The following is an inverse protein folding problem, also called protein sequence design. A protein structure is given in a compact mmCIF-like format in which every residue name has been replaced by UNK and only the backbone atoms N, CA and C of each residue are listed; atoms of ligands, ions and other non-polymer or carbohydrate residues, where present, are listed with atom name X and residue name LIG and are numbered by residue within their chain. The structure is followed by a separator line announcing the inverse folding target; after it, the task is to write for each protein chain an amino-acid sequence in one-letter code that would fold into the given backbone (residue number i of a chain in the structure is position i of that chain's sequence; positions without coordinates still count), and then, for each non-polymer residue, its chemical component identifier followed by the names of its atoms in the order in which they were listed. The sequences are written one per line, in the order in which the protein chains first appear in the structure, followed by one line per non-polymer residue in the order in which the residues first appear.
data_IF_917477146959
#
_entry.id   IF_917477146959
#
_cell.length_a   1.000
_cell.length_b   1.000
_cell.length_c   1.000
_cell.angle_alpha   90.00
_cell.angle_beta   90.00
_cell.angle_gamma   90.00
#
_symmetry.space_group_name_H-M   'P 1'
#
loop_
_entity.id
_entity.type
_entity.pdbx_description
1 polymer ?
#
# COMPACT_ATOMS: atom_id res chain seq x y z
N UNK A 1 -2.55 -11.45 -4.13
CA UNK A 1 -1.61 -10.83 -3.81
C UNK A 1 -0.96 -10.34 -4.61
N UNK A 2 -0.69 -8.66 -5.19
CA UNK A 2 0.24 -7.96 -5.83
C UNK A 2 1.00 -7.15 -5.53
N UNK A 3 2.89 -7.37 -5.73
CA UNK A 3 3.59 -6.60 -5.06
C UNK A 3 4.23 -5.28 -6.11
N UNK A 4 4.75 -4.37 -6.37
CA UNK A 4 5.46 -3.99 -7.34
C UNK A 4 7.20 -3.94 -7.17
N UNK A 5 7.76 -4.26 -7.59
CA UNK A 5 9.31 -4.66 -8.08
C UNK A 5 10.34 -3.26 -7.63
N UNK A 6 9.96 -2.44 -7.52
CA UNK A 6 10.82 -1.42 -7.17
C UNK A 6 11.16 -1.01 -6.01
N UNK A 7 10.39 -2.23 -5.11
CA UNK A 7 10.75 -1.84 -3.33
C UNK A 7 11.02 -2.61 -2.83
N UNK A 8 11.36 -2.56 -1.51
CA UNK A 8 11.52 -3.68 -0.51
C UNK A 8 11.46 -2.84 0.64
N UNK A 9 11.20 -4.04 1.84
CA UNK A 9 11.16 -3.73 2.94
C UNK A 9 11.51 -4.93 3.97
N UNK A 10 11.66 -4.62 5.56
CA UNK A 10 12.35 -5.26 6.44
C UNK A 10 10.67 -5.29 7.44
N UNK A 11 10.90 -6.66 7.67
CA UNK A 11 9.87 -7.34 8.09
C UNK A 11 10.13 -6.32 10.02
N UNK A 12 8.34 -5.99 10.61
CA UNK A 12 8.32 -6.09 11.78
C UNK A 12 7.91 -7.61 12.35
N UNK A 13 6.90 -6.82 13.35
CA UNK A 13 6.67 -8.77 14.80
C UNK A 13 6.45 -9.94 13.72
N UNK A 14 5.36 -9.52 12.63
CA UNK A 14 5.73 -10.95 11.81
C UNK A 14 5.78 -10.28 10.47
N UNK A 15 5.86 -10.97 9.63
CA UNK A 15 5.71 -11.02 7.83
C UNK A 15 4.73 -10.67 7.32
N UNK A 16 4.90 -9.49 6.50
CA UNK A 16 3.94 -8.91 5.95
C UNK A 16 2.54 -9.54 5.24
N UNK A 17 3.39 -10.26 4.20
CA UNK A 17 2.32 -11.16 3.48
C UNK A 17 1.54 -12.25 4.56
N UNK A 18 1.78 -12.34 6.03
CA UNK A 18 1.13 -13.53 6.37
C UNK A 18 0.13 -12.88 7.00
N UNK A 19 0.22 -11.47 7.38
CA UNK A 19 -0.34 -10.64 8.22
C UNK A 19 -1.66 -9.85 7.26
N UNK A 20 -1.48 -9.56 6.21
CA UNK A 20 -2.41 -9.67 5.23
C UNK A 20 -3.22 -10.61 5.03
N UNK A 21 -2.52 -11.79 4.55
CA UNK A 21 -3.44 -12.95 4.41
C UNK A 21 -4.62 -13.00 5.20
N UNK A 22 -4.01 -13.44 6.85
CA UNK A 22 -4.86 -12.87 7.96
C UNK A 22 -5.65 -12.28 7.87
N UNK A 23 -5.66 -10.62 7.47
CA UNK A 23 -6.14 -9.78 7.48
C UNK A 23 -7.48 -9.60 6.13
N UNK A 24 -7.38 -10.27 5.37
CA UNK A 24 -8.28 -10.24 4.52
C UNK A 24 -9.52 -11.00 5.13
N UNK A 25 -10.41 -10.15 5.08
CA UNK A 25 -12.08 -10.35 4.98
C UNK A 25 -12.53 -10.55 4.14
N UNK A 26 -13.15 -11.52 2.86
CA UNK A 26 -13.79 -11.56 1.05
C UNK A 26 -15.12 -10.90 1.19
N UNK A 27 -15.49 -11.05 2.71
CA UNK A 27 -17.37 -10.67 2.80
C UNK A 27 -17.14 -9.58 3.13
N UNK A 28 -16.03 -8.58 3.56
CA UNK A 28 -15.71 -7.31 3.88
C UNK A 28 -15.40 -6.18 2.77
N UNK A 29 -14.03 -6.87 2.35
CA UNK A 29 -13.18 -6.46 1.64
C UNK A 29 -12.81 -6.34 0.12
N UNK A 30 -12.75 -5.40 -0.33
CA UNK A 30 -12.77 -6.18 -2.63
C UNK A 30 -11.22 -5.80 -2.21
N UNK A 31 -10.37 -4.90 -1.48
CA UNK A 31 -9.21 -4.23 -1.57
C UNK A 31 -8.27 -4.05 -0.11
N UNK A 32 -7.50 -4.68 0.23
CA UNK A 32 -6.57 -4.16 1.28
C UNK A 32 -4.90 -4.35 1.08
N UNK A 33 -4.79 -2.64 1.19
CA UNK A 33 -3.39 -2.43 0.55
C UNK A 33 -2.57 -2.16 1.86
N UNK A 34 -1.37 -2.65 1.75
CA UNK A 34 -0.28 -2.39 2.96
C UNK A 34 -0.15 -1.07 2.32
N UNK A 35 -0.02 -0.28 3.53
CA UNK A 35 0.61 1.40 3.87
C UNK A 35 1.44 1.55 4.88
N UNK A 36 2.45 2.03 4.42
CA UNK A 36 3.16 2.99 5.42
C UNK A 36 3.02 4.10 5.55
N UNK A 37 3.63 4.66 6.69
CA UNK A 37 4.07 6.00 7.30
C UNK A 37 4.66 6.84 6.48
N UNK A 38 4.91 8.07 6.00
CA UNK A 38 4.98 9.24 5.27
C UNK A 38 6.78 9.44 5.99
N UNK A 39 6.06 9.10 7.07
CA UNK A 39 7.62 9.57 7.97
C UNK A 39 8.28 8.34 8.57
N UNK A 40 9.39 8.09 8.02
CA UNK A 40 10.69 7.16 8.47
C UNK A 40 10.73 6.21 6.96
N UNK A 41 9.88 6.39 5.76
CA UNK A 41 10.19 5.99 4.90
C UNK A 41 10.88 6.06 4.28
N UNK A 42 12.33 5.22 3.55
CA UNK A 42 13.51 6.11 2.42
C UNK A 42 13.12 5.90 1.61
N UNK A 43 13.73 7.26 0.93
CA UNK A 43 12.89 7.34 -0.43
C UNK A 43 11.82 7.98 -1.25
N UNK A 44 10.99 7.84 -0.25
CA UNK A 44 9.75 8.71 0.04
C UNK A 44 9.45 10.57 -0.34
N UNK A 45 9.25 10.92 -1.04
CA UNK A 45 8.91 12.31 -1.26
C UNK A 45 7.74 12.96 -1.73
N UNK A 46 7.03 11.91 -1.83
CA UNK A 46 5.59 12.27 -1.68
C UNK A 46 4.81 13.07 -0.27
N UNK A 47 4.10 13.44 -0.86
CA UNK A 47 2.30 14.26 0.19
C UNK A 47 1.57 13.18 0.57
N UNK A 48 1.83 11.22 0.58
CA UNK A 48 1.11 10.67 0.86
C UNK A 48 0.00 10.20 0.15
N UNK A 49 -1.15 9.22 0.29
CA UNK A 49 -2.14 9.00 -0.15
C UNK A 49 -3.47 8.47 0.05
N UNK A 50 -3.32 8.40 1.29
CA UNK A 50 -4.52 8.06 2.45
C UNK A 50 -4.27 8.61 3.52
N UNK A 51 -5.56 8.49 4.23
CA UNK A 51 -5.91 8.84 5.19
C UNK A 51 -6.43 7.34 5.93
N UNK A 52 -6.30 6.41 7.27
CA UNK A 52 -6.67 5.43 7.96
C UNK A 52 -7.77 5.59 9.15
N UNK A 53 -8.69 4.92 8.61
CA UNK A 53 -9.91 5.26 9.70
C UNK A 53 -9.71 4.17 10.75
N UNK A 54 -10.41 4.35 11.76
CA UNK A 54 -10.20 3.59 13.21
C UNK A 54 -10.35 1.97 12.50
N UNK A 55 -11.47 1.88 11.63
CA UNK A 55 -12.37 0.57 11.50
C UNK A 55 -11.13 -0.13 10.36
N UNK A 56 -9.76 0.76 9.69
CA UNK A 56 -9.08 -0.02 8.99
C UNK A 56 -9.59 0.39 7.40
N UNK A 57 -10.61 1.35 7.12
CA UNK A 57 -10.98 1.93 5.68
C UNK A 57 -10.03 2.96 5.84
N UNK A 58 -9.93 3.07 4.39
CA UNK A 58 -9.14 3.88 3.31
C UNK A 58 -9.78 5.01 3.05
N UNK A 59 -9.33 6.39 2.92
CA UNK A 59 -10.05 7.41 2.69
C UNK A 59 -8.64 8.28 1.73
N UNK A 60 -8.60 8.68 0.43
CA UNK A 60 -7.24 9.23 -0.37
C UNK A 60 -7.15 10.48 0.02
N UNK A 61 -6.09 10.97 -0.02
CA UNK A 61 -6.07 12.91 0.71
C UNK A 61 -6.83 13.54 -0.28
N UNK A 62 -7.42 13.48 -1.39
CA UNK A 62 -8.13 14.50 -2.05
C UNK A 62 -7.38 15.72 -1.98
N UNK A 63 -7.87 16.52 -2.22
CA UNK A 63 -7.62 17.86 -1.95
C UNK A 63 -6.60 18.76 -0.62
N UNK A 64 -6.28 17.55 0.12
CA UNK A 64 -5.75 17.70 1.42
C UNK A 64 -4.09 18.25 1.12
N UNK A 65 -3.33 18.75 1.45
CA UNK A 65 -1.91 19.38 1.36
C UNK A 65 -0.60 17.84 1.56
N UNK A 66 -1.42 17.12 2.54
CA UNK A 66 -0.68 16.38 2.84
C UNK A 66 -1.66 14.48 3.92
N UNK A 67 -1.19 13.50 3.24
CA UNK A 67 -1.81 12.32 4.29
C UNK A 67 -0.40 11.70 5.33
N UNK A 68 -1.31 10.90 6.28
CA UNK A 68 -0.25 10.42 6.97
C UNK A 68 0.29 9.45 6.10
N UNK A 69 -0.12 8.02 5.42
CA UNK A 69 0.21 7.17 5.05
C UNK A 69 0.33 7.29 3.36
N UNK A 70 1.33 5.97 2.66
CA UNK A 70 1.60 6.10 1.57
C UNK A 70 0.83 4.70 1.23
N UNK A 71 0.24 4.21 -0.16
CA UNK A 71 0.21 2.70 -1.02
C UNK A 71 1.69 2.53 -0.88
N UNK A 72 2.25 1.20 -0.36
CA UNK A 72 3.65 0.59 -0.68
C UNK A 72 3.39 -0.05 -2.18
N UNK A 73 2.23 -0.38 -2.97
CA UNK A 73 2.34 -1.06 -4.16
C UNK A 73 2.00 -2.68 -3.54
N UNK A 74 1.87 -2.91 -2.22
CA UNK A 74 1.36 -4.48 -2.09
C UNK A 74 -0.16 -4.50 -1.24
N UNK A 75 -0.51 -5.64 -2.41
CA UNK A 75 -2.10 -5.46 -2.05
C UNK A 75 -2.52 -6.84 -2.02
N UNK A 76 -3.91 -7.24 -1.29
CA UNK A 76 -4.93 -8.01 -2.06
C UNK A 76 -6.01 -7.45 -2.72
N UNK A 77 -6.29 -7.71 -3.94
CA UNK A 77 -7.53 -7.89 -4.42
C UNK A 77 -8.34 -8.94 -4.68
N UNK A 78 -9.86 -8.37 -4.78
CA UNK A 78 -11.26 -9.39 -4.65
C UNK A 78 -11.55 -9.58 -5.93
N UNK A 79 -11.20 -10.66 -6.25
CA UNK A 79 -11.67 -11.41 -8.09
C UNK A 79 -12.78 -10.23 -8.57
N UNK A 80 -13.82 -10.00 -8.00
CA UNK A 80 -15.01 -9.59 -7.99
C UNK A 80 -15.05 -8.07 -8.50
N UNK A 81 -13.86 -7.00 -8.11
CA UNK A 81 -12.99 -5.86 -8.49
C UNK A 81 -13.15 -6.00 -9.90
N UNK A 82 -13.02 -6.76 -10.84
CA UNK A 82 -12.45 -6.70 -12.09
C UNK A 82 -13.88 -7.23 -13.05
N UNK A 83 -15.36 -7.45 -12.23
CA UNK A 83 -16.49 -7.82 -12.91
C UNK A 83 -17.00 -6.90 -13.72
N UNK A 84 -17.23 -6.63 -14.86
CA UNK A 84 -17.58 -5.83 -15.90
C UNK A 84 -16.59 -4.76 -16.49
N UNK A 85 -15.46 -5.53 -16.34
CA UNK A 85 -14.01 -4.54 -16.80
C UNK A 85 -14.04 -5.62 -18.25
N UNK A 86 -13.22 -4.92 -19.36
CA UNK A 86 -13.54 -5.74 -20.86
C UNK A 86 -12.19 -6.04 -20.52
N UNK A 87 -11.04 -7.39 -21.40
CA UNK A 87 -10.10 -7.37 -21.63
C UNK A 87 -8.99 -6.07 -22.18
N UNK A 88 -7.93 -5.36 -21.94
CA UNK A 88 -7.21 -4.84 -22.15
C UNK A 88 -6.41 -3.60 -21.52
N UNK A 89 -5.90 -2.64 -22.11
CA UNK A 89 -5.26 -1.69 -21.22
C UNK A 89 -6.51 -0.87 -19.88
N UNK A 90 -6.48 -1.06 -18.45
CA UNK A 90 -6.80 -0.21 -18.19
C UNK A 90 -5.92 0.12 -16.60
N UNK A 91 -6.21 1.50 -15.98
CA UNK A 91 -5.32 1.79 -14.95
C UNK A 91 -6.30 0.72 -13.48
N UNK A 92 -5.11 0.39 -12.79
CA UNK A 92 -5.60 -0.22 -10.94
C UNK A 92 -6.14 1.23 -10.19
N UNK A 93 -5.93 2.48 -10.85
CA UNK A 93 -7.21 3.32 -10.33
C UNK A 93 -8.51 2.93 -10.43
N UNK A 94 -8.83 2.90 -11.44
CA UNK A 94 -10.31 2.44 -11.47
C UNK A 94 -10.81 1.31 -10.69
N UNK A 95 -9.89 0.65 -10.46
CA UNK A 95 -10.04 -1.00 -9.35
C UNK A 95 -10.37 -0.15 -8.12
N UNK A 96 -9.28 0.59 -7.57
CA UNK A 96 -9.45 1.27 -6.26
C UNK A 96 -10.22 2.25 -6.03
N UNK A 97 -10.68 2.90 -7.42
CA UNK A 97 -11.61 4.32 -7.08
C UNK A 97 -12.99 2.86 -6.96
N UNK A 98 -13.27 1.93 -7.41
CA UNK A 98 -14.57 1.34 -7.19
C UNK A 98 -14.50 0.52 -5.78
N UNK A 99 -13.54 -0.14 -5.27
CA UNK A 99 -13.75 -0.11 -3.67
C UNK A 99 -13.65 0.56 -2.60
N UNK A 100 -12.93 1.94 -3.00
CA UNK A 100 -13.05 3.02 -2.18
C UNK A 100 -14.47 3.68 -2.01
N UNK A 101 -15.18 3.61 -3.18
CA UNK A 101 -16.66 4.32 -3.38
C UNK A 101 -17.62 3.64 -2.54
N UNK A 102 -17.55 2.10 -2.62
CA UNK A 102 -18.55 1.18 -1.67
C UNK A 102 -17.87 1.16 -0.80
N UNK A 103 -16.64 1.45 0.10
CA UNK A 103 -16.37 1.40 1.34
C UNK A 103 -15.81 0.04 2.18
N UNK A 104 -14.88 -0.26 0.80
CA UNK A 104 -14.31 -1.90 0.84
C UNK A 104 -12.96 -1.61 0.39
N UNK A 105 -12.47 -0.60 1.11
CA UNK A 105 -10.99 -0.26 0.31
C UNK A 105 -10.33 -0.23 2.26
N UNK A 106 -9.42 -0.89 2.47
CA UNK A 106 -8.88 -1.56 3.80
C UNK A 106 -7.55 -1.07 3.78
N UNK A 107 -7.11 -0.76 4.69
CA UNK A 107 -5.43 -0.91 5.10
C UNK A 107 -4.84 -1.31 6.23
N UNK A 108 -3.59 -2.20 6.12
CA UNK A 108 -2.72 -2.18 6.93
C UNK A 108 -1.23 -1.83 7.56
N UNK A 109 -1.43 -1.34 8.25
CA UNK A 109 0.21 -0.37 8.42
C UNK A 109 1.40 -1.49 8.33
N UNK A 110 2.20 -1.44 7.91
CA UNK A 110 3.13 -2.04 7.75
C UNK A 110 4.13 -0.99 8.88
N UNK A 111 4.89 -2.26 9.35
CA UNK A 111 5.37 -2.40 11.02
C UNK A 111 6.94 -2.17 10.98
N UNK A 112 7.37 -2.21 9.79
CA UNK A 112 8.95 -2.58 9.64
C UNK A 112 9.33 -1.54 8.71
N UNK A 113 10.22 -1.43 8.01
CA UNK A 113 11.41 -0.19 7.75
C UNK A 113 10.73 -0.39 5.92
N UNK A 114 10.29 0.61 4.86
CA UNK A 114 10.00 0.86 3.96
C UNK A 114 11.06 1.98 2.81
N UNK A 115 11.36 0.92 1.77
CA UNK A 115 11.98 1.45 0.67
C UNK A 115 12.15 1.05 -0.34
N UNK A 116 12.08 3.13 -0.93
CA UNK A 116 11.66 2.91 -2.30
C UNK A 116 13.14 2.88 -3.29
N UNK A 117 13.34 2.09 -4.36
CA UNK A 117 14.57 1.87 -4.56
C UNK A 117 14.73 1.91 -6.08
N UNK A 118 13.87 2.73 -6.93
CA UNK A 118 14.13 2.73 -7.61
C UNK A 118 14.58 3.96 -9.00
N UNK A 119 16.32 4.18 -7.94
CA UNK A 119 17.10 5.08 -8.59
C UNK A 119 18.30 4.27 -7.64
N UNK A 120 19.49 4.51 -8.68
CA UNK A 120 20.48 3.95 -8.00
C UNK A 120 21.40 4.79 -6.94
N UNK A 121 20.91 5.71 -6.69
CA UNK A 121 20.89 6.76 -5.08
C UNK A 121 20.24 6.29 -4.22
N UNK A 122 18.71 6.26 -4.32
CA UNK A 122 17.97 5.49 -3.18
C UNK A 122 18.39 4.25 -3.14
N UNK A 123 18.82 2.76 -3.96
CA UNK A 123 19.60 1.79 -3.61
C UNK A 123 20.27 1.99 -2.35
N UNK A 124 21.75 3.19 -2.81
CA UNK A 124 22.58 3.22 -2.03
C UNK A 124 21.84 3.52 -0.74
N UNK A 125 21.68 4.71 -0.43
CA UNK A 125 20.69 5.35 0.66
C UNK A 125 20.32 4.22 1.84
N UNK A 126 19.43 3.34 1.15
CA UNK A 126 18.65 2.10 1.52
C UNK A 126 19.55 0.96 2.04
N UNK A 127 20.73 0.91 1.26
CA UNK A 127 21.79 -0.31 1.76
C UNK A 127 22.93 0.66 3.29
N UNK A 128 22.90 1.47 2.70
CA UNK A 128 23.22 2.20 4.24
C UNK A 128 22.40 2.23 5.30
N UNK A 129 21.34 2.12 5.37
CA UNK A 129 20.39 2.48 6.17
C UNK A 129 20.31 1.29 6.85
N UNK A 130 19.72 0.15 5.68
CA UNK A 130 20.15 -1.70 6.21
C UNK A 130 21.64 -1.69 7.34
N UNK A 131 22.49 -0.80 6.88
CA UNK A 131 23.81 -1.32 7.58
C UNK A 131 24.16 -1.21 8.82
N UNK A 132 23.17 0.07 9.10
CA UNK A 132 23.10 0.79 10.14
C UNK A 132 22.13 0.25 11.48
N UNK A 133 21.32 -0.79 10.96
CA UNK A 133 20.46 -1.87 11.95
C UNK A 133 20.56 -2.24 12.52
#
# INVERSE_FOLDING_TARGET
LVANADMFWTEGKDPLFSRMIEAFDADHMDCLMAIAPVQGAFGYDGAGDFFWQVDGRLTRRGDAASAPYFFTGVQILNPRLFEGILPGNFSLNVIYDRALANGRCYGLVHDGGWFHIGTPEALRDAEDAIAAL
#
